data_IF_204600539591
#
_entry.id   IF_204600539591
#
_cell.length_a   1.000
_cell.length_b   1.000
_cell.length_c   1.000
_cell.angle_alpha   90.00
_cell.angle_beta   90.00
_cell.angle_gamma   90.00
#
_symmetry.space_group_name_H-M   'P 1'
#
loop_
_entity.id
_entity.type
_entity.pdbx_description
1 polymer ?
#
# COMPACT_ATOMS: atom_id res chain seq x y z
N UNK A 1 21.18 0.14 -72.75
CA UNK A 1 22.56 0.82 -72.54
C UNK A 1 21.24 1.87 -73.83
N UNK A 2 21.92 3.44 -73.59
CA UNK A 2 21.41 4.75 -74.57
C UNK A 2 20.18 4.89 -73.17
N UNK A 3 20.35 6.12 -72.14
CA UNK A 3 21.41 7.00 -72.08
C UNK A 3 20.71 8.17 -73.26
N UNK A 4 20.16 9.22 -72.56
CA UNK A 4 19.53 10.85 -73.16
C UNK A 4 18.58 11.45 -72.53
N UNK A 5 18.76 12.05 -71.56
CA UNK A 5 19.57 13.77 -71.58
C UNK A 5 18.40 14.45 -73.15
N UNK A 6 17.66 15.57 -72.85
CA UNK A 6 17.73 16.83 -71.64
C UNK A 6 16.55 17.35 -71.86
N UNK A 7 15.80 18.83 -71.17
CA UNK A 7 16.51 19.52 -69.88
C UNK A 7 15.75 20.46 -69.68
N UNK A 8 15.71 21.42 -68.77
CA UNK A 8 15.68 22.80 -67.96
C UNK A 8 14.54 22.58 -67.76
N UNK A 9 13.81 23.45 -66.52
CA UNK A 9 14.84 25.01 -66.06
C UNK A 9 14.27 24.62 -64.53
N UNK A 10 15.55 25.16 -63.67
CA UNK A 10 15.16 25.85 -62.14
C UNK A 10 14.86 27.50 -62.26
N UNK A 11 13.83 27.79 -60.96
CA UNK A 11 14.64 29.52 -60.69
C UNK A 11 14.67 29.61 -59.71
N UNK A 12 15.81 30.48 -58.84
CA UNK A 12 16.61 30.25 -57.48
C UNK A 12 16.02 31.53 -56.92
N UNK A 13 15.46 32.02 -55.31
CA UNK A 13 16.21 33.08 -54.52
C UNK A 13 17.16 32.42 -53.44
N UNK A 14 18.48 32.49 -53.39
CA UNK A 14 19.20 32.40 -52.54
C UNK A 14 19.28 33.94 -52.07
N UNK A 15 18.84 34.59 -50.79
CA UNK A 15 18.99 35.54 -49.76
C UNK A 15 20.27 35.22 -48.93
N UNK A 16 21.38 35.29 -48.76
CA UNK A 16 22.38 35.21 -47.85
C UNK A 16 22.11 35.41 -46.18
N UNK A 17 22.82 34.47 -45.81
CA UNK A 17 23.23 34.37 -44.68
C UNK A 17 23.67 35.96 -43.85
N UNK A 18 24.47 35.84 -42.14
CA UNK A 18 25.03 35.07 -41.81
C UNK A 18 24.86 34.32 -40.35
N UNK A 19 25.70 33.65 -39.74
CA UNK A 19 26.00 33.20 -38.30
C UNK A 19 26.14 33.87 -37.53
N UNK A 20 25.52 33.89 -36.19
CA UNK A 20 26.62 34.61 -35.13
C UNK A 20 25.43 32.92 -34.21
N UNK A 21 26.93 32.63 -33.54
CA UNK A 21 27.18 31.49 -32.93
C UNK A 21 26.83 32.13 -31.18
N UNK A 22 25.98 31.61 -30.60
CA UNK A 22 25.88 31.33 -29.52
C UNK A 22 25.81 30.24 -28.46
N UNK A 23 27.06 29.93 -27.37
CA UNK A 23 26.57 28.31 -27.20
C UNK A 23 25.93 29.23 -25.42
N UNK A 24 25.07 28.03 -25.40
CA UNK A 24 24.57 27.90 -23.58
C UNK A 24 24.28 26.61 -23.78
N UNK A 25 24.54 25.68 -22.79
CA UNK A 25 23.88 24.52 -22.22
C UNK A 25 22.80 24.19 -21.32
N UNK A 26 22.20 23.64 -20.83
CA UNK A 26 21.67 22.95 -19.71
C UNK A 26 20.66 21.18 -20.19
N UNK A 27 21.43 20.46 -19.43
CA UNK A 27 20.40 18.89 -19.64
C UNK A 27 19.30 19.12 -18.75
N UNK A 28 18.08 18.39 -19.56
CA UNK A 28 16.75 18.36 -18.74
C UNK A 28 16.08 17.04 -18.79
N UNK A 29 16.21 16.31 -17.60
CA UNK A 29 15.31 14.89 -17.81
C UNK A 29 14.80 14.20 -17.93
N UNK A 30 14.71 13.51 -18.53
CA UNK A 30 13.23 12.79 -18.89
C UNK A 30 12.86 12.31 -17.47
N UNK A 31 11.60 12.53 -17.06
CA UNK A 31 11.53 11.84 -15.85
C UNK A 31 10.89 10.38 -16.14
N UNK A 32 11.14 9.49 -15.00
CA UNK A 32 10.36 8.49 -15.21
C UNK A 32 9.54 8.30 -14.26
N UNK A 33 8.17 8.59 -15.10
CA UNK A 33 6.79 8.77 -14.32
C UNK A 33 5.92 7.07 -13.77
N UNK A 34 7.00 6.56 -12.69
CA UNK A 34 6.50 5.53 -12.19
C UNK A 34 7.11 5.18 -10.98
N UNK A 35 6.51 6.57 -9.58
CA UNK A 35 7.42 6.58 -8.70
C UNK A 35 6.12 6.98 -7.49
N UNK A 36 5.27 7.76 -8.10
CA UNK A 36 4.54 8.67 -7.19
C UNK A 36 3.67 7.59 -6.00
N UNK A 37 3.26 6.32 -6.84
CA UNK A 37 1.86 5.61 -6.09
C UNK A 37 2.52 5.12 -4.51
N UNK A 38 3.84 4.98 -3.92
CA UNK A 38 4.29 4.13 -3.31
C UNK A 38 4.88 5.62 -1.94
N UNK A 39 4.28 7.26 -2.54
CA UNK A 39 4.75 8.30 -1.77
C UNK A 39 3.23 8.32 -0.59
N UNK A 40 2.31 8.81 -1.80
CA UNK A 40 0.89 8.93 -1.25
C UNK A 40 0.36 8.65 0.05
N UNK A 41 0.48 7.23 0.07
CA UNK A 41 -0.14 5.86 0.93
C UNK A 41 0.32 6.24 2.18
N UNK A 42 1.49 6.93 2.49
CA UNK A 42 2.55 6.69 3.64
C UNK A 42 2.18 8.24 4.34
N UNK A 43 1.69 8.94 3.54
CA UNK A 43 1.26 10.58 4.25
C UNK A 43 -0.19 10.57 4.64
N UNK A 44 -0.91 9.47 3.62
CA UNK A 44 -2.31 9.52 3.96
C UNK A 44 -2.61 9.06 5.55
N UNK A 45 -2.18 7.87 5.93
CA UNK A 45 -2.03 6.83 6.93
C UNK A 45 -1.78 7.53 8.34
N UNK A 46 -0.62 8.53 7.87
CA UNK A 46 0.02 9.39 9.49
C UNK A 46 -0.75 10.42 9.78
N UNK A 47 -1.38 11.79 9.19
CA UNK A 47 -2.13 12.98 8.83
C UNK A 47 -3.80 12.92 9.61
N UNK A 48 -4.28 11.76 8.89
CA UNK A 48 -5.96 11.85 8.72
C UNK A 48 -6.51 11.17 10.56
N UNK A 49 -6.70 13.10 11.38
CA UNK A 49 -7.85 12.46 12.29
C UNK A 49 -8.93 12.20 12.14
N UNK A 50 -9.20 11.17 11.89
CA UNK A 50 -10.44 10.72 11.14
C UNK A 50 -11.70 10.86 12.58
N UNK A 51 -12.86 11.15 13.25
CA UNK A 51 -13.30 11.13 13.88
C UNK A 51 -13.96 9.84 14.27
N UNK A 52 -14.19 9.11 15.50
CA UNK A 52 -14.88 8.32 15.65
C UNK A 52 -16.48 7.51 15.09
N UNK A 53 -17.19 9.09 15.24
CA UNK A 53 -18.30 9.20 14.38
C UNK A 53 -18.14 8.17 12.96
N UNK A 54 -17.21 8.67 12.60
CA UNK A 54 -17.40 7.96 11.16
C UNK A 54 -16.59 6.85 10.77
N UNK A 55 -16.36 6.06 12.36
CA UNK A 55 -15.80 4.33 11.95
C UNK A 55 -17.39 3.34 11.90
N UNK A 56 -17.68 2.81 11.08
CA UNK A 56 -18.55 1.55 11.05
C UNK A 56 -18.10 1.13 12.01
N UNK A 57 -18.88 0.36 13.21
CA UNK A 57 -18.87 -0.57 14.02
C UNK A 57 -19.63 -1.69 13.90
N UNK A 58 -18.50 -2.72 14.18
CA UNK A 58 -19.25 -4.47 14.16
C UNK A 58 -19.78 -4.42 15.34
N UNK A 59 -20.63 -5.61 14.76
CA UNK A 59 -21.16 -6.45 16.44
C UNK A 59 -20.25 -7.12 17.73
N UNK A 60 -18.85 -6.93 17.67
CA UNK A 60 -18.33 -7.74 18.60
C UNK A 60 -17.27 -6.18 18.81
N UNK A 61 -17.86 -5.21 19.06
CA UNK A 61 -17.25 -4.23 18.90
C UNK A 61 -15.69 -3.30 18.06
N UNK A 62 -15.22 -3.96 17.39
CA UNK A 62 -14.40 -3.74 16.44
C UNK A 62 -15.16 -2.10 15.67
N UNK A 63 -14.68 -1.06 15.55
CA UNK A 63 -14.48 -0.55 14.54
C UNK A 63 -13.56 -0.23 13.64
N UNK A 64 -14.00 0.06 12.26
CA UNK A 64 -13.05 0.71 11.35
C UNK A 64 -13.45 1.66 10.19
N UNK A 65 -12.73 2.26 9.66
CA UNK A 65 -12.47 3.02 8.33
C UNK A 65 -12.06 2.88 7.30
N UNK A 66 -12.58 3.09 6.56
CA UNK A 66 -11.59 2.59 5.12
C UNK A 66 -11.16 3.82 4.66
N UNK A 67 -9.60 4.13 4.93
CA UNK A 67 -9.37 5.29 3.95
C UNK A 67 -9.07 5.20 2.61
N UNK A 68 -8.88 4.20 1.98
CA UNK A 68 -8.94 3.81 0.51
C UNK A 68 -9.77 2.24 0.32
N UNK A 69 -10.86 2.20 -0.38
CA UNK A 69 -11.41 0.70 -0.65
C UNK A 69 -9.93 0.63 -2.10
N UNK A 70 -10.23 -0.99 -1.80
CA UNK A 70 -9.13 -1.36 -3.09
C UNK A 70 -9.86 -1.71 -3.90
N UNK A 71 -9.02 -2.00 -5.32
CA UNK A 71 -9.97 -2.76 -6.45
C UNK A 71 -9.54 -4.15 -7.04
N UNK A 72 -8.53 -5.37 -6.13
CA UNK A 72 -8.68 -6.30 -6.08
C UNK A 72 -9.44 -7.39 -5.85
N UNK A 73 -9.04 -8.20 -5.55
CA UNK A 73 -9.60 -10.09 -4.41
C UNK A 73 -9.77 -9.13 -2.96
N UNK A 74 -11.28 -9.53 -2.60
CA UNK A 74 -11.53 -9.34 -1.29
C UNK A 74 -11.37 -10.45 -0.46
N UNK A 75 -10.77 -9.89 0.72
CA UNK A 75 -10.63 -11.11 1.82
C UNK A 75 -11.58 -11.70 2.71
N UNK A 76 -11.69 -12.69 2.39
CA UNK A 76 -12.88 -13.79 2.85
C UNK A 76 -12.26 -14.88 3.39
N UNK A 77 -13.49 -15.29 4.45
CA UNK A 77 -12.47 -16.23 5.67
C UNK A 77 -11.81 -17.37 4.68
N UNK A 78 -10.61 -17.67 5.36
CA UNK A 78 -10.08 -18.99 4.54
C UNK A 78 -8.94 -18.43 3.78
N UNK A 79 -8.87 -17.00 2.90
CA UNK A 79 -7.80 -16.23 2.00
C UNK A 79 -6.71 -16.60 2.74
N UNK A 80 -5.48 -16.79 2.35
CA UNK A 80 -3.67 -16.42 3.19
C UNK A 80 -4.08 -14.77 2.58
N UNK A 81 -4.06 -14.01 3.19
CA UNK A 81 -3.38 -12.39 2.82
C UNK A 81 -2.15 -12.18 3.64
N UNK A 82 -1.39 -11.24 2.94
CA UNK A 82 -0.41 -10.53 3.22
C UNK A 82 -0.60 -9.03 3.45
N UNK A 83 -0.17 -8.56 4.21
CA UNK A 83 -0.73 -7.48 4.77
C UNK A 83 0.31 -6.32 4.73
N UNK A 84 0.32 -5.23 5.49
CA UNK A 84 1.38 -4.53 5.98
C UNK A 84 0.24 -3.90 7.12
N UNK A 85 0.85 -3.58 7.95
CA UNK A 85 0.27 -2.85 9.23
C UNK A 85 1.15 -2.23 10.72
N UNK A 86 0.40 -0.99 10.71
CA UNK A 86 1.28 -0.04 12.28
C UNK A 86 0.04 -0.70 13.32
N UNK A 87 0.62 -0.79 14.53
CA UNK A 87 -0.14 -0.91 15.18
C UNK A 87 0.51 0.25 16.53
N UNK A 88 -0.51 0.73 17.25
CA UNK A 88 -0.54 2.21 18.24
C UNK A 88 -0.87 2.30 19.30
N UNK A 89 -0.77 2.69 20.00
CA UNK A 89 -1.18 2.80 21.31
C UNK A 89 -1.45 4.52 21.67
N UNK A 90 -2.28 5.34 21.84
CA UNK A 90 -1.97 6.86 22.19
C UNK A 90 -1.18 7.68 21.49
N UNK A 91 -0.98 7.33 19.92
CA UNK A 91 -0.08 7.39 19.16
C UNK A 91 1.41 6.14 18.70
N UNK A 92 1.28 6.02 20.13
CA UNK A 92 2.86 5.59 19.94
C UNK A 92 2.51 4.41 19.62
N UNK A 93 3.39 3.97 18.33
CA UNK A 93 4.10 2.75 17.68
C UNK A 93 4.26 1.81 18.72
N UNK A 94 3.82 0.37 18.80
CA UNK A 94 4.70 -0.77 19.28
C UNK A 94 4.40 -1.88 18.78
N UNK A 95 4.13 -2.00 17.71
CA UNK A 95 4.39 -3.25 16.31
C UNK A 95 4.37 -2.15 15.01
N UNK A 96 5.18 -2.66 13.81
CA UNK A 96 5.00 -2.78 12.81
C UNK A 96 5.73 -3.88 11.88
N UNK A 97 4.79 -3.80 10.40
CA UNK A 97 5.43 -4.72 9.83
C UNK A 97 6.47 -4.14 8.93
N UNK A 98 6.16 -2.47 8.93
CA UNK A 98 6.84 -1.66 7.96
C UNK A 98 8.41 -1.31 8.09
N UNK A 99 9.02 -2.03 9.33
CA UNK A 99 10.51 -1.44 9.66
C UNK A 99 11.45 -2.82 8.93
N UNK A 100 12.33 -2.78 8.69
CA UNK A 100 12.97 -3.65 8.16
C UNK A 100 14.35 -3.28 7.27
N UNK A 101 15.45 -3.69 7.13
CA UNK A 101 16.63 -3.32 6.66
C UNK A 101 16.67 -3.22 5.29
N UNK A 102 15.41 -3.84 4.44
CA UNK A 102 15.30 -3.44 2.83
C UNK A 102 15.26 -2.26 2.19
N UNK A 103 15.92 -1.78 1.07
CA UNK A 103 15.78 -0.71 0.45
C UNK A 103 14.13 -0.58 -0.04
N UNK A 104 13.06 -1.76 -0.19
CA UNK A 104 12.01 -1.69 -0.40
C UNK A 104 11.27 -1.10 0.71
N UNK A 105 11.81 -1.23 2.06
CA UNK A 105 10.82 -1.75 3.48
C UNK A 105 10.97 -2.81 3.85
N UNK A 106 9.88 -2.81 4.86
CA UNK A 106 9.74 -4.02 5.97
C UNK A 106 8.88 -5.27 5.20
N UNK A 107 8.95 -6.42 6.26
CA UNK A 107 8.29 -7.64 5.50
C UNK A 107 6.93 -7.56 5.88
N UNK A 108 5.90 -8.03 4.91
CA UNK A 108 4.54 -7.95 4.93
C UNK A 108 4.09 -9.13 5.72
N UNK A 109 3.30 -9.11 7.00
CA UNK A 109 2.57 -10.07 7.50
C UNK A 109 1.42 -10.75 6.46
N UNK A 110 1.40 -11.96 7.16
CA UNK A 110 0.75 -12.83 6.47
C UNK A 110 0.08 -14.05 7.15
N UNK A 111 -1.42 -14.14 6.84
CA UNK A 111 -2.04 -14.77 7.79
C UNK A 111 -3.39 -15.46 7.09
N UNK A 112 -3.97 -16.76 7.58
CA UNK A 112 -5.11 -17.27 6.91
C UNK A 112 -6.59 -16.47 7.53
N UNK A 113 -7.23 -15.93 6.79
CA UNK A 113 -8.00 -15.19 7.93
C UNK A 113 -9.16 -15.78 7.91
N UNK A 114 -9.87 -15.72 9.76
CA UNK A 114 -10.63 -16.45 10.39
C UNK A 114 -9.95 -17.41 11.25
N UNK A 115 -8.96 -17.11 11.43
CA UNK A 115 -8.08 -18.51 12.29
C UNK A 115 -7.20 -17.93 13.31
N UNK A 116 -7.63 -16.95 13.98
CA UNK A 116 -7.14 -15.79 14.94
C UNK A 116 -7.36 -17.03 16.22
N UNK A 117 -8.83 -17.56 15.98
CA UNK A 117 -8.77 -18.92 17.57
C UNK A 117 -7.26 -19.16 17.97
N UNK A 118 -6.70 -20.02 16.79
CA UNK A 118 -5.32 -20.68 17.02
C UNK A 118 -4.57 -19.82 17.26
N UNK A 119 -4.13 -18.55 18.10
CA UNK A 119 -3.70 -17.88 18.80
C UNK A 119 -2.54 -16.84 17.80
N UNK A 120 -2.41 -17.30 16.61
CA UNK A 120 -1.33 -16.67 15.77
C UNK A 120 -1.31 -15.55 15.01
N UNK A 121 -2.70 -15.06 15.40
CA UNK A 121 -3.24 -13.39 14.72
C UNK A 121 -3.94 -12.57 16.13
N UNK A 122 -3.91 -10.94 15.88
CA UNK A 122 -4.17 -10.63 16.97
C UNK A 122 -6.00 -10.76 16.14
N UNK A 123 -7.40 -10.85 17.16
CA UNK A 123 -8.39 -11.12 16.95
C UNK A 123 -9.07 -10.03 16.50
N UNK A 124 -8.88 -8.35 16.44
CA UNK A 124 -8.75 -7.27 16.02
C UNK A 124 -8.64 -7.31 14.58
N UNK A 125 -7.47 -7.68 14.38
CA UNK A 125 -6.60 -7.58 12.89
C UNK A 125 -7.39 -8.56 11.95
N UNK A 126 -7.59 -9.71 12.18
CA UNK A 126 -8.31 -10.75 11.78
C UNK A 126 -9.87 -10.43 11.08
N UNK A 127 -10.45 -9.85 12.59
CA UNK A 127 -11.62 -9.82 11.81
C UNK A 127 -11.66 -8.42 11.44
N UNK A 128 -10.66 -7.52 10.86
CA UNK A 128 -10.37 -6.17 10.70
C UNK A 128 -10.27 -6.13 9.25
N UNK A 129 -9.48 -6.97 8.59
CA UNK A 129 -9.20 -7.59 7.53
C UNK A 129 -10.51 -8.27 6.66
N UNK A 130 -11.07 -9.00 7.28
CA UNK A 130 -12.25 -9.60 6.60
C UNK A 130 -12.97 -8.51 5.67
N UNK A 131 -13.16 -8.81 4.75
CA UNK A 131 -13.81 -7.22 3.38
C UNK A 131 -13.12 -6.33 3.23
N UNK A 132 -11.92 -6.50 3.44
CA UNK A 132 -11.15 -5.68 2.91
C UNK A 132 -11.01 -6.17 1.26
N UNK A 133 -10.54 -5.07 0.80
CA UNK A 133 -10.03 -5.28 -1.03
C UNK A 133 -8.42 -5.13 -1.29
N UNK A 134 -8.01 -5.95 -1.82
CA UNK A 134 -6.37 -5.75 -2.15
C UNK A 134 -6.16 -4.26 -2.90
N UNK A 135 -4.82 -3.95 -2.30
CA UNK A 135 -4.41 -2.04 -2.50
C UNK A 135 -5.45 -1.27 -1.64
N UNK A 136 -6.44 -1.88 -0.67
CA UNK A 136 -6.80 -1.01 0.41
C UNK A 136 -6.33 -0.79 1.39
N UNK A 137 -6.55 -0.07 1.84
CA UNK A 137 -6.50 0.66 3.57
C UNK A 137 -7.49 1.79 4.15
N UNK A 138 -7.43 0.65 5.54
CA UNK A 138 -7.97 0.60 6.56
C UNK A 138 -7.50 0.84 7.83
N UNK A 139 -8.16 1.86 8.94
CA UNK A 139 -7.73 2.29 10.28
C UNK A 139 -8.98 1.17 11.02
N UNK A 140 -8.42 0.76 11.81
CA UNK A 140 -8.91 0.10 13.17
C UNK A 140 -8.87 0.25 14.51
N UNK A 141 -10.00 0.63 15.22
CA UNK A 141 -9.88 0.93 16.76
C UNK A 141 -10.97 -0.22 17.35
N UNK A 142 -9.56 -0.81 17.91
CA UNK A 142 -9.50 -2.29 18.74
C UNK A 142 -9.70 -2.40 20.17
N UNK A 143 -10.96 -2.96 20.27
CA UNK A 143 -11.12 -2.76 21.78
C UNK A 143 -10.06 -4.31 22.03
N UNK A 144 -10.27 -3.86 24.16
CA UNK A 144 -9.92 -4.59 24.59
C UNK A 144 -10.03 -6.09 24.26
N UNK A 145 -11.17 -6.70 24.23
CA UNK A 145 -11.64 -8.18 24.17
C UNK A 145 -11.17 -9.09 23.00
N UNK A 146 -10.83 -7.74 22.29
CA UNK A 146 -10.14 -8.41 20.45
C UNK A 146 -8.71 -7.65 20.77
N UNK A 147 -8.36 -7.20 21.17
CA UNK A 147 -6.44 -6.97 21.67
C UNK A 147 -6.08 -7.83 22.59
N UNK A 148 -5.82 -7.18 23.83
CA UNK A 148 -5.14 -7.85 25.02
C UNK A 148 -5.70 -8.25 26.20
N UNK A 149 -7.04 -7.77 25.86
CA UNK A 149 -7.82 -7.84 27.65
C UNK A 149 -7.31 -7.02 28.94
N UNK A 150 -8.00 -7.61 29.99
CA UNK A 150 -7.85 -6.87 31.60
C UNK A 150 -6.14 -7.11 31.57
N UNK A 151 -5.50 -7.93 31.03
CA UNK A 151 -3.88 -8.49 31.33
C UNK A 151 -3.16 -7.55 30.39
N UNK A 152 -3.44 -7.14 29.52
CA UNK A 152 -2.39 -5.79 28.90
C UNK A 152 -1.31 -7.37 27.93
N UNK A 153 -0.35 -6.22 27.68
CA UNK A 153 1.28 -6.89 27.30
C UNK A 153 1.90 -5.15 27.42
N UNK A 154 3.36 -5.66 27.18
CA UNK A 154 4.59 -5.03 27.99
C UNK A 154 4.19 -3.78 28.46
N UNK A 155 4.36 -2.47 27.44
CA UNK A 155 3.76 -0.87 27.80
C UNK A 155 2.19 -1.16 27.62
N UNK A 156 1.64 -1.93 26.92
CA UNK A 156 0.18 -1.78 26.93
C UNK A 156 -0.69 -2.43 27.83
N UNK A 157 -1.45 -1.63 28.75
CA UNK A 157 -2.16 -1.87 30.17
C UNK A 157 -2.79 -2.30 30.09
N UNK A 158 -3.67 -3.10 31.16
CA UNK A 158 -5.15 -3.90 31.08
C UNK A 158 -6.09 -2.55 30.50
N UNK A 159 -7.04 -3.58 29.54
CA UNK A 159 -8.45 -2.62 29.10
C UNK A 159 -8.18 -1.73 28.24
N UNK A 160 -6.93 -1.60 27.54
CA UNK A 160 -6.37 -0.71 26.37
C UNK A 160 -7.00 -0.73 25.12
N UNK A 161 -7.96 -0.36 24.15
CA UNK A 161 -8.26 0.10 23.07
C UNK A 161 -7.01 0.45 22.36
N UNK A 162 -6.48 -0.21 21.33
CA UNK A 162 -5.27 -0.16 20.28
C UNK A 162 -6.39 0.19 19.02
N UNK A 163 -5.18 1.62 18.11
CA UNK A 163 -5.02 2.28 17.27
C UNK A 163 -4.07 0.98 15.97
N UNK A 164 -4.96 0.76 15.07
CA UNK A 164 -4.26 0.06 13.96
C UNK A 164 -4.52 0.33 12.31
N UNK A 165 -3.42 0.65 11.57
CA UNK A 165 -3.17 1.41 10.57
C UNK A 165 -2.78 -0.33 9.46
N UNK A 166 -3.75 -0.17 8.80
CA UNK A 166 -3.96 -1.89 7.77
C UNK A 166 -3.57 -1.17 6.27
N UNK A 167 -3.13 -2.15 5.53
CA UNK A 167 -2.96 -2.06 4.27
C UNK A 167 -2.89 -3.43 3.69
N UNK A 168 -3.80 -3.42 2.37
CA UNK A 168 -3.45 -5.55 2.27
C UNK A 168 -3.17 -5.19 0.92
N UNK A 169 -2.33 -6.03 1.06
CA UNK A 169 -1.13 -5.93 -0.32
C UNK A 169 -1.58 -7.28 -1.26
N UNK A 170 -1.96 -8.40 -0.95
CA UNK A 170 -1.73 -9.19 -1.96
C UNK A 170 -2.91 -10.92 -1.20
N UNK A 171 -3.53 -11.46 -1.29
CA UNK A 171 -3.99 -12.22 -1.35
C UNK A 171 -3.47 -13.54 -2.01
N UNK A 172 -3.05 -14.40 -1.43
CA UNK A 172 -2.37 -15.65 -2.10
C UNK A 172 -3.77 -16.78 -2.09
N UNK A 173 -4.21 -16.78 -3.32
CA UNK A 173 -5.53 -17.74 -3.20
C UNK A 173 -5.70 -19.31 -3.78
N UNK A 174 -5.26 -20.17 -3.19
CA UNK A 174 -5.00 -21.32 -3.05
C UNK A 174 -5.79 -21.75 -4.56
N UNK A 175 -5.39 -22.62 -5.06
CA UNK A 175 -5.99 -23.05 -6.58
C UNK A 175 -7.23 -23.93 -5.86
N UNK A 176 -7.14 -24.48 -4.78
CA UNK A 176 -7.97 -25.55 -4.60
C UNK A 176 -8.61 -24.95 -2.63
N UNK A 177 -8.50 -23.35 -2.65
CA UNK A 177 -9.41 -22.98 -1.26
C UNK A 177 -8.30 -23.79 -0.11
N UNK A 178 -7.31 -24.72 -0.08
CA UNK A 178 -6.38 -25.28 1.17
C UNK A 178 -5.53 -23.97 1.70
N UNK A 179 -5.01 -24.03 2.85
CA UNK A 179 -4.29 -22.71 3.31
C UNK A 179 -2.75 -23.09 2.96
N UNK A 180 -2.09 -22.01 2.17
CA UNK A 180 -0.76 -22.40 1.89
C UNK A 180 0.21 -21.63 3.04
N UNK A 181 0.71 -22.96 3.10
CA UNK A 181 2.09 -21.80 4.06
C UNK A 181 3.37 -21.05 3.29
N UNK A 182 3.23 -19.95 3.79
CA UNK A 182 4.21 -18.95 3.48
C UNK A 182 5.45 -19.46 4.20
N UNK A 183 6.35 -19.82 3.21
CA UNK A 183 7.65 -20.32 3.61
C UNK A 183 8.29 -18.68 4.12
N UNK A 184 8.47 -18.75 5.50
CA UNK A 184 9.47 -17.93 6.39
C UNK A 184 10.78 -18.45 5.97
N UNK A 185 11.85 -17.70 5.66
CA UNK A 185 13.01 -17.93 5.36
C UNK A 185 14.45 -17.31 5.93
#
# INVERSE_FOLDING_TARGET
>A
MELSLLSHQLHPLLLHCPLTTNFLTIAGVYACDVAEAVSTSRRALRGAKIPESDYKTLPNGLKYYDLKVGDGAEAVKGSRVAIHYVAKWRGITFMTSRQGMGVGGGTPYGFDVGESKRGNVLKGLDLGVEGMRVGGQRLLLVPPELAYGSKGVQEIPPNATIEMDVELLAIKQSPFGTAVKIVEG
#
